data_IF_332691590882
#
_entry.id   IF_332691590882
#
_cell.length_a   1.000
_cell.length_b   1.000
_cell.length_c   1.000
_cell.angle_alpha   90.00
_cell.angle_beta   90.00
_cell.angle_gamma   90.00
#
_symmetry.space_group_name_H-M   'P 1'
#
loop_
_entity.id
_entity.type
_entity.pdbx_description
1 polymer ?
#
# COMPACT_ATOMS: atom_id res chain seq x y z
N UNK A 1 -4.89 8.09 2.75
CA UNK A 1 -6.21 8.93 1.97
C UNK A 1 -7.33 7.70 1.27
N UNK A 2 -8.02 8.31 1.27
CA UNK A 2 -9.72 7.49 0.77
C UNK A 2 -9.26 6.87 -0.58
N UNK A 3 -10.01 6.11 -1.44
CA UNK A 3 -10.42 5.71 -2.76
C UNK A 3 -10.61 6.81 -3.37
N UNK A 4 -11.49 7.93 -2.78
CA UNK A 4 -11.73 8.87 -3.62
C UNK A 4 -10.99 9.67 -3.40
N UNK A 5 -10.42 9.97 -2.67
CA UNK A 5 -8.78 11.29 -2.84
C UNK A 5 -7.98 10.81 -3.69
N UNK A 6 -7.80 9.59 -3.96
CA UNK A 6 -6.85 9.02 -4.71
C UNK A 6 -7.36 9.09 -6.03
N UNK A 7 -8.65 8.98 -6.65
CA UNK A 7 -9.27 8.70 -7.69
C UNK A 7 -8.82 10.56 -8.23
N UNK A 8 -9.47 11.49 -7.26
CA UNK A 8 -9.37 12.93 -7.74
C UNK A 8 -7.47 13.21 -8.07
N UNK A 9 -6.99 12.66 -7.34
CA UNK A 9 -5.20 13.09 -7.11
C UNK A 9 -4.60 12.52 -7.66
N UNK A 10 -4.80 11.10 -8.56
CA UNK A 10 -4.72 10.48 -9.71
C UNK A 10 -5.01 11.00 -11.14
N UNK A 11 -6.12 11.34 -10.72
CA UNK A 11 -7.15 11.68 -12.15
C UNK A 11 -7.57 10.05 -13.06
N UNK A 12 -7.90 9.27 -12.30
CA UNK A 12 -7.97 7.75 -12.66
C UNK A 12 -9.15 7.41 -12.30
N UNK A 13 -9.35 6.70 -13.00
CA UNK A 13 -11.48 5.92 -13.00
C UNK A 13 -10.91 5.40 -11.45
N UNK A 14 -12.47 5.00 -10.97
CA UNK A 14 -12.76 4.14 -10.01
C UNK A 14 -11.98 2.70 -10.05
N UNK A 15 -12.07 2.08 -10.89
CA UNK A 15 -11.61 0.79 -11.27
C UNK A 15 -10.47 0.30 -11.40
N UNK A 16 -9.96 1.97 -12.06
CA UNK A 16 -8.62 2.03 -12.41
C UNK A 16 -7.70 1.95 -10.67
N UNK A 17 -8.40 2.54 -9.70
CA UNK A 17 -8.09 3.04 -8.17
C UNK A 17 -8.35 1.75 -7.37
N UNK A 18 -9.06 0.99 -7.47
CA UNK A 18 -9.49 0.18 -6.95
C UNK A 18 -8.37 -1.64 -7.21
N UNK A 19 -8.14 -1.70 -8.63
CA UNK A 19 -7.06 -2.32 -9.03
C UNK A 19 -6.14 -2.21 -8.43
N UNK A 20 -5.38 -0.94 -8.82
CA UNK A 20 -4.15 -0.75 -8.00
C UNK A 20 -4.07 -0.52 -6.80
N UNK A 21 -4.77 -0.63 -5.69
CA UNK A 21 -4.99 -0.32 -4.62
C UNK A 21 -5.32 -2.06 -3.95
N UNK A 22 -5.70 -2.63 -4.70
CA UNK A 22 -5.77 -4.01 -4.96
C UNK A 22 -4.29 -5.07 -4.52
N UNK A 23 -3.67 -4.30 -5.30
CA UNK A 23 -2.74 -5.10 -6.33
C UNK A 23 -1.25 -4.60 -5.46
N UNK A 24 -1.67 -3.36 -4.47
CA UNK A 24 -0.60 -2.73 -3.89
C UNK A 24 -1.11 -3.36 -2.33
N UNK A 25 -2.03 -3.71 -1.78
CA UNK A 25 -2.35 -4.62 -0.80
C UNK A 25 -1.65 -5.84 -1.11
N UNK A 26 -2.17 -6.79 -1.85
CA UNK A 26 -1.90 -8.08 -1.95
C UNK A 26 -0.24 -8.33 -1.95
N UNK A 27 0.64 -6.89 -2.30
CA UNK A 27 2.04 -7.30 -2.07
C UNK A 27 2.68 -6.85 -0.65
N UNK A 28 1.43 -6.05 -0.16
CA UNK A 28 1.90 -5.80 1.22
C UNK A 28 2.29 -4.40 1.40
N UNK A 29 2.63 -3.51 0.03
CA UNK A 29 3.36 -2.06 0.17
C UNK A 29 1.95 -0.45 0.49
N UNK A 30 1.06 -1.25 1.00
CA UNK A 30 0.03 -0.50 1.53
C UNK A 30 -0.59 -1.66 2.57
N UNK A 31 -1.47 -0.74 3.87
CA UNK A 31 -2.44 -1.02 4.36
C UNK A 31 -3.73 -0.54 4.39
N UNK A 32 -4.83 -1.24 4.79
CA UNK A 32 -6.08 -0.09 4.89
C UNK A 32 -6.13 -0.47 6.01
N UNK A 33 -6.97 1.20 6.84
CA UNK A 33 -7.48 1.43 8.04
C UNK A 33 -8.28 1.77 7.84
N UNK A 34 -9.74 1.63 8.75
CA UNK A 34 -10.50 2.12 9.49
C UNK A 34 -10.14 3.53 9.67
N UNK A 35 -10.61 4.54 9.56
CA UNK A 35 -10.51 6.12 9.85
C UNK A 35 -12.30 5.99 10.43
N UNK A 36 -12.56 6.51 12.17
CA UNK A 36 -13.87 6.68 12.21
C UNK A 36 -14.06 8.40 11.76
N UNK A 37 -14.96 8.87 11.29
CA UNK A 37 -15.17 10.27 11.34
C UNK A 37 -16.16 10.69 12.26
N UNK A 38 -15.82 11.71 13.65
CA UNK A 38 -16.44 11.86 14.17
C UNK A 38 -17.42 12.89 14.60
N UNK A 39 -17.07 13.61 12.87
CA UNK A 39 -18.25 14.37 12.70
C UNK A 39 -19.71 14.10 11.96
N UNK A 40 -18.84 13.20 11.17
CA UNK A 40 -20.28 12.44 10.06
C UNK A 40 -20.95 11.40 10.93
N UNK A 41 -20.24 10.73 11.72
CA UNK A 41 -20.72 9.08 11.63
C UNK A 41 -19.86 8.29 10.85
N UNK A 42 -19.64 8.85 9.44
CA UNK A 42 -19.59 7.76 8.13
C UNK A 42 -17.90 7.04 8.49
N UNK A 43 -17.57 6.11 8.86
CA UNK A 43 -16.26 5.15 8.58
C UNK A 43 -15.87 5.59 7.27
N UNK A 44 -14.57 5.92 7.15
CA UNK A 44 -13.83 5.86 5.69
C UNK A 44 -12.89 5.02 6.13
N UNK A 45 -13.13 4.32 4.93
CA UNK A 45 -11.99 3.35 4.70
C UNK A 45 -10.57 4.75 3.66
N UNK A 46 -9.64 4.21 4.64
CA UNK A 46 -7.89 4.52 4.22
C UNK A 46 -6.77 4.11 4.25
N UNK A 47 -6.17 4.16 2.80
CA UNK A 47 -5.08 3.58 2.53
C UNK A 47 -3.72 4.34 3.12
N UNK A 48 -2.71 3.44 3.80
CA UNK A 48 -1.37 4.25 4.11
C UNK A 48 -0.19 3.25 3.74
N UNK A 49 0.87 3.99 3.16
CA UNK A 49 2.21 3.17 2.75
C UNK A 49 3.00 2.13 4.20
N UNK A 50 3.07 1.30 3.45
CA UNK A 50 3.51 0.13 4.55
C UNK A 50 4.94 0.30 4.00
N UNK A 51 5.58 1.15 3.27
CA UNK A 51 7.14 1.23 2.54
C UNK A 51 7.42 2.71 3.47
N UNK A 52 8.59 2.59 3.23
CA UNK A 52 9.89 3.84 3.21
C UNK A 52 10.02 3.87 1.45
N UNK A 53 10.57 3.81 1.39
CA UNK A 53 11.10 3.99 -0.22
C UNK A 53 11.15 2.39 -1.26
N UNK A 54 10.77 3.02 -2.24
CA UNK A 54 11.18 2.23 -3.95
C UNK A 54 12.22 2.71 -4.89
N UNK A 55 13.10 1.89 -4.51
CA UNK A 55 14.58 2.24 -5.70
C UNK A 55 14.15 1.21 -7.44
N UNK A 56 14.06 1.75 -8.11
CA UNK A 56 13.69 1.54 -8.90
C UNK A 56 15.08 1.80 -10.37
N UNK A 57 15.93 0.87 -10.40
CA UNK A 57 17.27 0.94 -11.62
C UNK A 57 17.33 0.31 -12.33
N UNK A 58 17.88 0.93 -13.76
CA UNK A 58 17.84 0.16 -14.84
C UNK A 58 19.45 0.24 -14.94
N UNK A 59 20.20 -1.14 -14.95
CA UNK A 59 21.93 -1.78 -15.26
C UNK A 59 21.35 -2.33 -16.22
N UNK A 60 22.02 -2.35 -17.29
CA UNK A 60 22.87 -3.13 -18.22
C UNK A 60 21.39 -3.65 -19.16
N UNK A 61 19.81 -2.55 -19.13
CA UNK A 61 18.95 -3.11 -19.83
C UNK A 61 18.36 -3.83 -18.70
N UNK A 62 18.63 -4.33 -17.60
CA UNK A 62 17.99 -5.10 -16.70
C UNK A 62 16.89 -4.31 -15.46
N UNK A 63 16.26 -4.56 -15.33
CA UNK A 63 15.44 -3.49 -14.08
C UNK A 63 15.50 -3.98 -12.79
N UNK A 64 16.70 -3.37 -11.82
CA UNK A 64 16.48 -3.62 -10.37
C UNK A 64 15.18 -3.01 -9.53
N UNK A 65 14.81 -3.91 -8.57
CA UNK A 65 14.06 -3.09 -7.94
C UNK A 65 14.26 -3.18 -6.34
N UNK A 66 14.13 -2.45 -5.29
CA UNK A 66 14.46 -2.95 -4.26
C UNK A 66 13.47 -1.52 -3.56
N UNK A 67 12.82 -2.70 -2.08
CA UNK A 67 11.80 -1.99 -1.75
C UNK A 67 12.43 -1.93 0.32
N UNK A 68 12.60 -1.11 0.15
CA UNK A 68 12.41 -0.82 1.82
C UNK A 68 10.97 -0.33 2.56
N UNK A 69 10.57 -1.50 3.27
CA UNK A 69 9.14 -1.57 4.03
C UNK A 69 9.78 -0.93 5.28
N UNK A 70 7.59 -0.55 5.99
CA UNK A 70 8.07 0.17 7.45
C UNK A 70 8.01 -1.00 8.17
N UNK A 71 7.50 -2.36 8.26
CA UNK A 71 7.77 -3.45 9.04
C UNK A 71 8.78 -3.98 8.93
N UNK A 72 9.72 -4.18 9.71
CA UNK A 72 11.18 -4.42 10.11
C UNK A 72 11.14 -6.04 9.78
N UNK A 73 12.33 -6.65 9.00
CA UNK A 73 12.07 -7.82 8.31
C UNK A 73 11.89 -9.22 9.13
N UNK A 74 12.26 -8.60 11.02
CA UNK A 74 11.88 -9.66 12.03
C UNK A 74 10.38 -9.49 11.72
N UNK A 75 9.21 -8.78 11.53
CA UNK A 75 7.84 -9.07 11.91
C UNK A 75 7.50 -9.86 10.89
N UNK A 76 8.08 -10.13 9.43
CA UNK A 76 7.94 -10.58 8.01
C UNK A 76 8.48 -12.42 8.56
N UNK A 77 9.45 -12.12 9.39
CA UNK A 77 10.09 -13.53 9.53
C UNK A 77 9.38 -14.26 10.61
N UNK A 78 8.93 -13.46 11.97
CA UNK A 78 7.66 -13.91 12.62
C UNK A 78 6.70 -14.86 12.16
N UNK A 79 5.80 -14.08 10.96
CA UNK A 79 4.42 -14.05 10.38
C UNK A 79 4.82 -15.82 9.58
N UNK A 80 6.21 -15.96 9.34
CA UNK A 80 6.56 -16.77 8.23
C UNK A 80 6.69 -18.43 8.93
N UNK A 81 7.42 -18.39 10.31
CA UNK A 81 7.32 -19.14 11.27
C UNK A 81 6.51 -19.69 11.92
N UNK A 82 5.20 -18.41 12.14
CA UNK A 82 4.14 -18.73 12.98
C UNK A 82 3.20 -19.31 11.87
N UNK A 83 2.98 -19.89 10.78
CA UNK A 83 2.56 -20.68 9.79
C UNK A 83 3.14 -21.50 9.60
N UNK A 84 3.75 -22.17 10.15
CA UNK A 84 5.03 -23.61 10.01
C UNK A 84 4.16 -24.37 10.98
#
# INVERSE_FOLDING_TARGET
MSASELKQRCDASGPTIYRRLEQLRERDLIEEQTRPDPESGHHKQVYAPNLRRVTVELVDGELRLEIDRREDMSDRFTRLIENI
#
